data_IF_683220179216
#
_entry.id   IF_683220179216
#
_cell.length_a   1.000
_cell.length_b   1.000
_cell.length_c   1.000
_cell.angle_alpha   90.00
_cell.angle_beta   90.00
_cell.angle_gamma   90.00
#
_symmetry.space_group_name_H-M   'P 1'
#
loop_
_entity.id
_entity.type
_entity.pdbx_description
1 polymer ?
#
# COMPACT_ATOMS: atom_id res chain seq x y z
N UNK A 1 14.62 5.89 0.68
CA UNK A 1 14.88 6.31 -0.99
C UNK A 1 14.00 6.01 -1.62
N UNK A 2 13.41 6.85 -2.42
CA UNK A 2 12.49 6.31 -3.73
C UNK A 2 12.93 6.14 -4.93
N UNK A 3 12.19 5.27 -5.64
CA UNK A 3 12.70 5.01 -7.14
C UNK A 3 12.00 5.94 -7.98
N UNK A 4 12.93 6.57 -8.63
CA UNK A 4 11.90 7.43 -9.84
C UNK A 4 12.27 6.02 -10.73
N UNK A 5 11.71 4.68 -11.18
CA UNK A 5 11.99 4.48 -12.49
C UNK A 5 10.28 3.92 -13.02
N UNK A 6 10.18 3.75 -14.28
CA UNK A 6 8.62 4.12 -15.15
C UNK A 6 7.84 2.59 -15.25
N UNK A 7 9.27 1.62 -15.68
CA UNK A 7 8.80 0.30 -15.68
C UNK A 7 9.82 -0.95 -14.96
N UNK A 8 8.73 -1.70 -14.76
CA UNK A 8 9.62 -2.79 -13.48
C UNK A 8 10.66 -3.16 -14.52
N UNK A 9 11.25 -3.37 -15.94
CA UNK A 9 12.32 -3.49 -15.97
C UNK A 9 13.67 -2.46 -15.68
N UNK A 10 13.20 -1.32 -15.69
CA UNK A 10 14.00 -0.13 -15.73
C UNK A 10 14.83 -0.78 -13.41
N UNK A 11 13.15 -1.13 -13.13
CA UNK A 11 13.35 -0.85 -11.85
C UNK A 11 14.10 -1.90 -11.06
N UNK A 12 13.85 -3.74 -11.80
CA UNK A 12 14.82 -4.30 -11.53
C UNK A 12 16.16 -4.61 -11.84
N UNK A 13 16.51 -4.22 -12.67
CA UNK A 13 17.87 -3.55 -13.28
C UNK A 13 18.55 -2.60 -12.23
N UNK A 14 18.16 -1.82 -11.52
CA UNK A 14 18.41 -1.24 -10.87
C UNK A 14 19.03 -1.45 -9.48
N UNK A 15 17.63 -2.37 -9.11
CA UNK A 15 18.02 -2.50 -7.57
C UNK A 15 18.71 -4.08 -7.50
N UNK A 16 19.06 -4.40 -8.90
CA UNK A 16 19.67 -5.73 -8.42
C UNK A 16 21.13 -6.09 -7.85
N UNK A 17 21.61 -5.35 -7.55
CA UNK A 17 23.09 -5.41 -6.57
C UNK A 17 22.57 -4.54 -5.25
N UNK A 18 21.14 -4.18 -4.65
CA UNK A 18 21.13 -3.69 -3.87
C UNK A 18 20.73 -4.34 -2.30
N UNK A 19 21.07 -5.59 -2.17
CA UNK A 19 21.10 -6.60 -1.39
C UNK A 19 19.25 -6.34 -1.19
N UNK A 20 18.50 -6.27 -1.70
CA UNK A 20 16.86 -5.79 -0.74
C UNK A 20 16.75 -7.47 -0.71
N UNK A 21 15.90 -8.07 0.65
CA UNK A 21 15.42 -9.39 0.84
C UNK A 21 14.08 -9.28 0.92
N UNK A 22 13.08 -8.16 0.97
CA UNK A 22 11.82 -8.78 1.03
C UNK A 22 11.38 -7.28 0.10
N UNK A 23 9.98 -7.26 -0.11
CA UNK A 23 8.94 -6.82 -0.85
C UNK A 23 7.65 -6.57 -0.28
N UNK A 24 7.20 -5.58 0.15
CA UNK A 24 6.27 -5.17 0.96
C UNK A 24 5.20 -4.63 0.11
N UNK A 25 4.26 -5.22 -0.38
CA UNK A 25 2.60 -4.86 -1.39
C UNK A 25 2.09 -3.62 -0.32
N UNK A 26 1.36 -2.97 -0.54
CA UNK A 26 0.71 -1.76 0.20
C UNK A 26 -0.65 -1.23 -0.50
N UNK A 27 -2.01 -1.54 0.15
CA UNK A 27 -2.95 -1.47 -0.34
C UNK A 27 -4.08 -0.64 0.60
N UNK A 28 -4.51 0.59 0.63
CA UNK A 28 -5.78 1.40 1.56
C UNK A 28 -6.75 0.81 1.42
N UNK A 29 -7.38 0.42 2.68
CA UNK A 29 -9.30 0.30 2.43
C UNK A 29 -10.27 1.14 2.64
N UNK A 30 -10.99 1.20 2.85
CA UNK A 30 -12.50 2.29 2.58
C UNK A 30 -12.15 2.64 4.06
N UNK A 31 -11.74 2.74 5.36
CA UNK A 31 -11.62 3.19 6.10
C UNK A 31 -10.61 3.90 6.17
N UNK A 32 -9.47 3.97 5.37
CA UNK A 32 -8.43 4.37 5.26
C UNK A 32 -7.07 3.27 6.23
N UNK A 33 -6.99 2.39 6.40
CA UNK A 33 -6.05 1.90 6.76
C UNK A 33 -5.04 0.77 5.67
N UNK A 34 -3.82 1.13 5.99
CA UNK A 34 -2.91 0.50 4.89
C UNK A 34 -3.05 -0.94 5.64
N UNK A 35 -3.17 -2.14 4.57
CA UNK A 35 -2.90 -3.02 4.54
C UNK A 35 -1.31 -3.43 3.85
N UNK A 36 -0.70 -4.47 4.00
CA UNK A 36 -0.18 -5.22 3.03
C UNK A 36 0.37 -6.60 3.33
N UNK A 37 0.86 -7.18 2.25
CA UNK A 37 1.94 -8.57 2.03
C UNK A 37 3.15 -8.35 1.91
N UNK A 38 4.03 -8.98 2.92
CA UNK A 38 5.36 -9.31 2.54
C UNK A 38 5.27 -10.46 2.04
N UNK A 39 6.55 -10.04 1.03
CA UNK A 39 7.09 -11.61 0.22
C UNK A 39 8.61 -11.61 -0.19
N UNK A 40 9.27 -12.61 -0.34
CA UNK A 40 10.75 -12.57 -0.88
C UNK A 40 10.63 -11.77 -1.98
N UNK A 41 12.06 -11.54 -1.94
CA UNK A 41 12.52 -10.16 -3.10
C UNK A 41 12.39 -11.19 -4.72
N UNK A 42 12.97 -12.65 -4.17
CA UNK A 42 12.82 -13.49 -5.78
C UNK A 42 11.75 -13.55 -6.50
N UNK A 43 10.43 -13.21 -5.73
CA UNK A 43 9.33 -13.25 -6.40
C UNK A 43 9.19 -11.81 -6.82
N UNK A 44 9.91 -10.59 -6.84
CA UNK A 44 9.81 -9.10 -7.62
C UNK A 44 10.30 -9.28 -9.29
N UNK A 45 9.73 -9.82 -9.94
CA UNK A 45 9.82 -10.29 -11.30
C UNK A 45 8.92 -9.38 -12.07
N UNK A 46 8.85 -9.25 -13.30
CA UNK A 46 8.01 -8.27 -14.20
C UNK A 46 6.53 -8.58 -14.29
N UNK A 47 6.18 -9.98 -14.55
CA UNK A 47 5.02 -10.85 -14.46
C UNK A 47 4.17 -9.92 -12.69
N UNK A 48 5.39 -10.11 -11.81
CA UNK A 48 4.74 -9.43 -10.48
C UNK A 48 3.83 -8.05 -10.63
N UNK A 49 4.30 -6.71 -11.51
CA UNK A 49 3.95 -5.97 -11.45
C UNK A 49 2.75 -6.01 -12.88
N UNK A 50 2.74 -7.20 -13.68
CA UNK A 50 1.40 -6.73 -14.91
C UNK A 50 0.20 -7.78 -13.76
N UNK A 51 0.43 -8.89 -13.24
CA UNK A 51 -0.25 -9.69 -13.10
C UNK A 51 -0.82 -9.40 -11.37
N UNK A 52 -0.17 -8.88 -10.69
CA UNK A 52 -0.11 -8.85 -9.05
C UNK A 52 0.09 -9.91 -8.10
N UNK A 53 -0.81 -9.83 -7.11
CA UNK A 53 -0.56 -10.55 -6.14
C UNK A 53 -1.90 -10.92 -5.59
N UNK A 54 -2.71 -11.84 -6.21
CA UNK A 54 -4.18 -12.35 -5.44
C UNK A 54 -4.44 -11.86 -3.28
N UNK A 55 -5.16 -11.83 -3.48
CA UNK A 55 -5.70 -11.75 -1.55
C UNK A 55 -7.37 -11.78 -1.49
N UNK A 56 -7.80 -12.45 -0.19
CA UNK A 56 -9.25 -12.35 -0.10
C UNK A 56 -9.83 -10.68 0.28
N UNK A 57 -10.27 -10.47 -0.44
CA UNK A 57 -11.03 -8.65 -0.07
C UNK A 57 -12.50 -8.70 0.45
N UNK A 58 -12.97 -10.40 0.83
CA UNK A 58 -13.85 -10.42 1.84
C UNK A 58 -13.07 -10.31 3.38
N UNK A 59 -12.00 -10.34 3.57
CA UNK A 59 -11.04 -9.65 5.21
C UNK A 59 -10.71 -8.89 5.41
N UNK A 60 -11.18 -7.69 4.09
CA UNK A 60 -11.03 -6.44 4.22
C UNK A 60 -12.36 -5.88 4.22
N UNK A 61 -12.17 -5.04 5.24
CA UNK A 61 -13.68 -3.75 5.85
C UNK A 61 -14.08 -3.11 4.46
N UNK A 62 -14.93 -3.12 4.02
CA UNK A 62 -15.81 -2.90 3.56
C UNK A 62 -15.32 -2.93 1.77
N UNK A 63 -14.80 -3.90 1.56
CA UNK A 63 -14.26 -4.23 0.14
C UNK A 63 -15.27 -5.11 -0.14
N UNK A 64 -15.19 -6.68 -0.20
CA UNK A 64 -16.12 -7.99 -1.27
C UNK A 64 -17.14 -8.68 -0.21
N UNK A 65 -17.73 -8.92 -0.56
CA UNK A 65 -18.57 -10.35 0.10
C UNK A 65 -17.74 -11.68 0.10
N UNK A 66 -17.88 -12.87 0.77
CA UNK A 66 -17.24 -13.92 0.53
C UNK A 66 -17.40 -14.68 -0.53
N UNK A 67 -18.61 -14.17 -1.10
CA UNK A 67 -18.97 -15.28 -2.70
C UNK A 67 -18.41 -14.45 -4.21
N UNK A 68 -17.41 -13.64 -3.64
CA UNK A 68 -17.08 -12.78 -4.71
C UNK A 68 -15.78 -11.79 -4.38
N UNK A 69 -15.01 -13.01 -3.39
CA UNK A 69 -13.86 -12.72 -2.49
C UNK A 69 -12.23 -11.98 -3.21
N UNK A 70 -12.16 -12.53 -4.33
CA UNK A 70 -11.02 -12.95 -5.20
C UNK A 70 -10.80 -11.28 -5.47
N UNK A 71 -9.41 -11.09 -5.04
CA UNK A 71 -8.83 -10.09 -6.03
C UNK A 71 -7.45 -9.86 -5.95
N UNK A 72 -6.82 -8.91 -6.56
CA UNK A 72 -5.18 -9.02 -6.99
C UNK A 72 -5.19 -7.30 -6.11
N UNK A 73 -4.07 -6.89 -6.37
CA UNK A 73 -3.03 -5.89 -5.80
C UNK A 73 -1.84 -5.90 -6.76
N UNK A 74 -2.29 -5.16 -7.46
CA UNK A 74 -1.15 -4.73 -8.38
C UNK A 74 0.12 -4.07 -7.89
N UNK A 75 0.97 -4.09 -8.14
CA UNK A 75 2.12 -2.41 -7.53
C UNK A 75 2.45 -1.64 -8.49
N UNK A 76 2.70 -0.49 -8.52
CA UNK A 76 2.74 0.84 -8.95
C UNK A 76 4.23 0.91 -8.67
N UNK A 77 4.92 0.77 -10.22
CA UNK A 77 6.37 1.15 -10.07
C UNK A 77 6.76 2.12 -9.33
N UNK A 78 6.22 2.83 -9.90
CA UNK A 78 6.58 4.48 -9.87
C UNK A 78 6.37 4.78 -8.25
N UNK A 79 6.21 3.93 -7.45
CA UNK A 79 5.95 4.46 -5.95
C UNK A 79 7.03 3.84 -5.01
N UNK A 80 7.99 3.01 -5.86
CA UNK A 80 8.56 1.86 -5.13
C UNK A 80 9.76 3.04 -4.68
N UNK A 81 9.77 2.56 -3.02
CA UNK A 81 10.72 2.98 -1.99
C UNK A 81 11.72 2.22 -1.07
N UNK A 82 12.59 2.12 -0.57
CA UNK A 82 13.29 1.41 0.80
C UNK A 82 12.57 2.10 2.12
N UNK A 83 11.84 1.02 2.49
CA UNK A 83 11.37 1.52 4.01
C UNK A 83 12.27 0.77 4.91
N UNK A 84 12.37 2.41 5.61
CA UNK A 84 13.62 2.37 6.95
C UNK A 84 13.81 1.93 7.89
N UNK A 85 12.02 1.23 8.03
CA UNK A 85 12.06 0.72 9.43
C UNK A 85 11.66 -0.99 9.27
N UNK A 86 11.79 -1.45 8.73
CA UNK A 86 11.96 -3.18 8.60
C UNK A 86 13.85 -3.17 8.89
N UNK A 87 14.17 -4.43 9.66
CA UNK A 87 14.54 -5.20 10.16
C UNK A 87 15.95 -5.54 8.77
N UNK A 88 15.29 -6.00 8.00
CA UNK A 88 15.79 -6.47 7.22
C UNK A 88 15.33 -5.57 5.67
N UNK A 89 16.28 -5.34 4.50
CA UNK A 89 16.21 -4.24 3.31
C UNK A 89 15.16 -4.77 2.58
N UNK A 90 14.32 -3.75 2.79
CA UNK A 90 12.82 -4.48 2.13
C UNK A 90 12.50 -3.07 1.05
N UNK A 91 12.02 -3.52 0.28
CA UNK A 91 11.16 -2.23 -0.72
C UNK A 91 10.04 -2.21 -0.83
N UNK A 92 9.10 -0.76 -0.52
CA UNK A 92 7.68 -0.91 -0.59
C UNK A 92 7.07 -0.38 -1.65
N UNK A 93 5.67 -0.88 -2.04
CA UNK A 93 5.20 -0.09 -2.99
C UNK A 93 3.92 0.14 -2.84
N UNK A 94 3.30 0.56 -3.61
CA UNK A 94 1.59 1.29 -3.63
C UNK A 94 0.96 0.47 -4.46
N UNK A 95 0.09 -0.22 -3.83
CA UNK A 95 -0.76 -1.56 -5.28
C UNK A 95 -2.01 -0.69 -5.99
N UNK A 96 -2.47 -0.67 -6.71
CA UNK A 96 -3.67 -0.75 -7.49
C UNK A 96 -4.11 -1.97 -6.89
N UNK A 97 -5.85 -1.95 -6.54
CA UNK A 97 -6.71 -2.89 -6.05
C UNK A 97 -7.45 -3.49 -7.30
N UNK A 98 -7.65 -4.30 -8.48
CA UNK A 98 -8.32 -4.92 -9.06
C UNK A 98 -8.38 -6.24 -9.56
N UNK A 99 -9.73 -6.38 -10.08
CA UNK A 99 -10.51 -7.72 -10.51
C UNK A 99 -9.18 -8.81 -10.78
N UNK A 100 -9.03 -9.79 -10.52
CA UNK A 100 -7.79 -10.71 -10.63
C UNK A 100 -8.16 -11.19 -12.06
N UNK A 101 -9.85 -11.89 -12.63
CA UNK A 101 -9.64 -11.28 -14.21
C UNK A 101 -9.51 -10.63 -14.85
N UNK A 102 -10.65 -9.91 -14.85
CA UNK A 102 -10.65 -8.77 -15.91
C UNK A 102 -9.40 -7.56 -16.13
N UNK A 103 -9.13 -7.73 -14.86
CA UNK A 103 -8.16 -6.53 -14.62
C UNK A 103 -8.67 -4.57 -14.73
N UNK A 104 -10.00 -4.85 -14.22
CA UNK A 104 -11.00 -3.96 -14.14
C UNK A 104 -10.17 -2.79 -12.68
N UNK A 105 -10.34 -1.88 -12.77
CA UNK A 105 -9.99 -1.39 -11.20
C UNK A 105 -11.29 -1.37 -10.53
N UNK A 106 -10.73 -1.73 -9.12
CA UNK A 106 -11.69 -2.12 -7.74
C UNK A 106 -12.61 -0.45 -7.59
N UNK A 107 -13.63 -0.23 -7.65
CA UNK A 107 -14.45 0.47 -7.14
C UNK A 107 -14.31 1.48 -6.55
N UNK A 108 -13.92 0.61 -5.02
CA UNK A 108 -13.80 0.90 -3.67
C UNK A 108 -12.56 0.88 -3.50
N UNK A 109 -11.62 0.77 -4.66
CA UNK A 109 -10.24 1.15 -4.14
C UNK A 109 -10.32 2.53 -3.89
N UNK A 110 -9.56 3.44 -2.66
CA UNK A 110 -9.84 5.00 -2.20
C UNK A 110 -8.19 4.92 -3.29
N UNK A 111 -7.39 4.91 -3.60
CA UNK A 111 -6.40 5.21 -4.80
C UNK A 111 -7.34 5.21 -6.22
N UNK A 112 -8.13 4.01 -6.46
CA UNK A 112 -8.85 4.11 -8.17
C UNK A 112 -9.61 5.77 -8.08
N UNK A 113 -10.21 5.67 -6.88
CA UNK A 113 -10.91 7.61 -6.73
C UNK A 113 -10.44 8.31 -6.55
N UNK A 114 -9.23 8.30 -6.44
CA UNK A 114 -7.86 9.08 -6.28
C UNK A 114 -7.43 9.89 -7.96
N UNK A 115 -7.31 8.71 -8.55
CA UNK A 115 -7.04 8.46 -9.53
C UNK A 115 -7.96 8.83 -10.64
N UNK A 116 -9.26 8.76 -10.84
CA UNK A 116 -10.47 9.40 -11.29
C UNK A 116 -10.50 10.58 -10.92
N UNK A 117 -10.93 10.73 -9.82
CA UNK A 117 -10.38 12.91 -9.93
C UNK A 117 -9.49 13.03 -10.26
N UNK A 118 -7.83 12.98 -10.57
CA UNK A 118 -7.14 13.72 -11.27
C UNK A 118 -7.19 13.63 -12.80
N UNK A 119 -7.67 12.45 -13.56
CA UNK A 119 -8.28 12.03 -14.30
C UNK A 119 -9.27 13.23 -14.95
N UNK A 120 -10.30 13.29 -14.12
CA UNK A 120 -11.34 14.29 -14.30
C UNK A 120 -11.04 15.34 -14.45
N UNK A 121 -10.35 16.08 -13.09
CA UNK A 121 -9.49 17.34 -13.29
C UNK A 121 -8.80 18.21 -14.69
N UNK A 122 -8.36 17.04 -15.56
CA UNK A 122 -7.70 16.95 -16.60
C UNK A 122 -8.44 17.02 -17.49
N UNK A 123 -9.35 16.27 -17.64
CA UNK A 123 -10.57 16.16 -19.17
C UNK A 123 -11.21 17.79 -18.57
N UNK A 124 -11.68 17.99 -18.00
CA UNK A 124 -12.46 19.03 -17.46
C UNK A 124 -12.09 20.86 -18.20
N UNK A 125 -10.80 20.17 -18.03
CA UNK A 125 -9.78 21.81 -18.29
C UNK A 125 -9.70 23.08 -17.08
N UNK A 126 -10.47 22.52 -16.17
CA UNK A 126 -10.19 23.25 -14.92
C UNK A 126 -8.75 23.34 -14.25
N UNK A 127 -8.26 22.25 -14.74
CA UNK A 127 -6.95 22.57 -14.45
C UNK A 127 -6.02 20.94 -14.65
N UNK A 128 -4.63 20.95 -14.51
CA UNK A 128 -3.41 19.58 -14.78
C UNK A 128 -3.25 19.11 -13.38
N UNK A 129 -3.18 19.90 -12.22
CA UNK A 129 -2.85 19.51 -10.85
C UNK A 129 -3.28 19.87 -10.18
N UNK A 130 -3.36 19.34 -8.93
CA UNK A 130 -4.10 19.58 -7.61
C UNK A 130 -2.90 19.45 -6.32
N UNK A 131 -2.75 20.01 -5.72
CA UNK A 131 -2.13 20.16 -4.73
C UNK A 131 -3.01 19.97 -3.18
N UNK A 132 -2.48 19.15 -2.36
CA UNK A 132 -2.77 18.67 -1.36
C UNK A 132 -1.41 18.93 -0.23
N UNK A 133 -1.52 19.45 0.82
CA UNK A 133 -1.30 20.00 2.08
C UNK A 133 -1.63 18.60 3.86
N UNK A 134 -0.98 17.80 3.58
CA UNK A 134 -1.47 16.90 4.93
C UNK A 134 -0.57 17.35 5.78
N UNK A 135 -1.37 17.00 6.78
CA UNK A 135 -1.17 17.31 8.14
C UNK A 135 -1.01 15.49 9.17
N UNK A 136 0.28 15.40 8.97
CA UNK A 136 0.49 14.10 10.08
C UNK A 136 0.73 14.43 11.74
N UNK A 137 -0.44 14.11 12.42
CA UNK A 137 -0.53 14.30 14.06
C UNK A 137 0.19 13.15 14.73
N UNK A 138 0.38 13.12 15.55
CA UNK A 138 1.04 12.31 16.65
C UNK A 138 1.13 12.30 17.65
N UNK A 139 1.09 11.68 19.26
CA UNK A 139 1.73 11.82 20.62
C UNK A 139 2.83 11.45 20.63
N UNK A 140 3.42 11.98 21.60
CA UNK A 140 4.69 11.90 22.25
C UNK A 140 4.28 11.23 23.68
N UNK A 141 4.42 10.23 24.25
CA UNK A 141 4.75 10.27 25.64
C UNK A 141 5.89 9.75 25.99
N UNK A 142 5.93 9.92 27.36
CA UNK A 142 7.13 9.29 28.12
C UNK A 142 7.29 8.14 28.70
N UNK A 143 5.56 7.37 28.86
CA UNK A 143 5.62 5.87 29.07
C UNK A 143 4.42 5.51 27.81
N UNK A 144 4.37 3.94 27.63
CA UNK A 144 3.20 3.46 27.43
C UNK A 144 3.04 1.78 27.73
N UNK A 145 2.31 1.94 28.93
CA UNK A 145 1.94 0.22 29.23
C UNK A 145 1.11 -0.10 28.70
N UNK A 146 0.73 -1.61 28.12
CA UNK A 146 -0.14 -2.32 27.61
C UNK A 146 -0.23 -3.70 28.07
N UNK A 147 -0.96 -4.30 27.94
CA UNK A 147 -1.31 -5.36 28.36
C UNK A 147 -2.33 -5.65 27.56
N UNK A 148 -3.02 -7.44 27.35
CA UNK A 148 -4.30 -8.12 26.81
C UNK A 148 -4.33 -9.33 26.57
N UNK A 149 -4.81 -9.75 27.13
CA UNK A 149 -5.04 -11.65 27.55
C UNK A 149 -6.77 -11.72 27.01
N UNK A 150 -7.28 -12.73 26.84
CA UNK A 150 -8.66 -13.55 26.98
C UNK A 150 -9.49 -12.74 27.52
N UNK A 151 -9.44 -12.55 28.56
CA UNK A 151 -10.36 -12.07 30.07
C UNK A 151 -10.19 -10.42 30.48
N UNK A 152 -9.16 -10.10 29.98
CA UNK A 152 -8.87 -8.44 30.18
C UNK A 152 -7.95 -7.75 29.21
N UNK A 153 -7.67 -6.72 29.40
CA UNK A 153 -6.87 -5.26 28.86
C UNK A 153 -6.97 -4.31 29.56
N UNK A 154 -5.46 -3.78 29.77
CA UNK A 154 -5.25 -2.76 29.73
C UNK A 154 -4.52 -1.68 29.46
N UNK A 155 -4.40 -0.45 29.83
CA UNK A 155 -3.25 0.73 29.24
C UNK A 155 -3.30 1.54 29.74
N UNK A 156 -2.44 2.07 29.64
CA UNK A 156 -1.60 3.53 31.19
C UNK A 156 -0.39 4.14 30.24
N UNK A 157 -1.11 5.81 30.17
CA UNK A 157 -0.53 6.48 29.29
C UNK A 157 0.62 7.15 30.36
N UNK A 158 1.77 7.15 30.29
CA UNK A 158 2.52 9.01 30.91
C UNK A 158 2.52 9.50 29.84
N UNK A 159 2.26 10.61 30.62
CA UNK A 159 2.66 12.05 29.87
C UNK A 159 2.87 13.58 30.35
N UNK A 160 3.41 14.57 29.97
CA UNK A 160 3.69 15.51 30.79
C UNK A 160 2.50 16.52 29.93
N UNK A 161 1.50 16.21 29.13
CA UNK A 161 1.06 16.86 28.25
C UNK A 161 -0.90 16.80 28.39
#
# INVERSE_FOLDING_TARGET
MKYKCKTAKELLKKIKNEEIKMVDLRFTDMPGSTHHISIPVKYLTEDLFKDGVGFDGSSVRGFQSIENSDMAMVPDVTTGYIDPFYSEKTIAFTCDVVDPITYESYTRDPRYIAKKAEKYLKSSGMGDTAYFGPEAEFFVFNDVKYDSGSNFAFHEVDSIE
#
